data_IF_918883999455
#
_entry.id   IF_918883999455
#
_cell.length_a   1.000
_cell.length_b   1.000
_cell.length_c   1.000
_cell.angle_alpha   90.00
_cell.angle_beta   90.00
_cell.angle_gamma   90.00
#
_symmetry.space_group_name_H-M   'P 1'
#
loop_
_entity.id
_entity.type
_entity.pdbx_description
1 polymer ?
#
# COMPACT_ATOMS: atom_id res chain seq x y z
N UNK A 1 1.12 28.08 -12.10
CA UNK A 1 0.09 27.52 -11.73
C UNK A 1 0.08 25.96 -11.21
N UNK A 2 -0.42 25.81 -10.44
CA UNK A 2 0.15 23.92 -9.97
C UNK A 2 -0.73 23.29 -11.48
N UNK A 3 -0.73 22.43 -11.90
CA UNK A 3 -1.38 21.81 -12.48
C UNK A 3 -2.58 21.05 -12.29
N UNK A 4 -3.89 21.05 -12.71
CA UNK A 4 -4.81 20.47 -12.41
C UNK A 4 -5.00 18.96 -12.16
N UNK A 5 -5.65 18.01 -11.61
CA UNK A 5 -5.21 16.56 -10.53
C UNK A 5 -5.33 15.94 -12.37
N UNK A 6 -6.42 16.33 -13.30
CA UNK A 6 -6.61 15.44 -14.64
C UNK A 6 -5.14 15.30 -15.43
N UNK A 7 -4.18 16.35 -15.51
CA UNK A 7 -2.85 16.90 -16.15
C UNK A 7 -1.67 16.44 -15.43
N UNK A 8 -1.93 16.35 -13.65
CA UNK A 8 -1.21 15.71 -13.21
C UNK A 8 -0.75 14.52 -13.05
N UNK A 9 -1.80 13.98 -12.85
CA UNK A 9 -1.79 11.99 -12.71
C UNK A 9 -0.70 11.33 -14.17
N UNK A 10 -1.30 11.85 -15.20
CA UNK A 10 -0.49 11.22 -16.31
C UNK A 10 1.21 11.34 -16.38
N UNK A 11 1.16 13.01 -16.24
CA UNK A 11 2.69 13.65 -16.12
C UNK A 11 3.34 12.60 -15.24
N UNK A 12 2.89 12.60 -13.88
CA UNK A 12 3.47 12.12 -12.73
C UNK A 12 3.87 10.78 -13.01
N UNK A 13 3.03 9.66 -13.50
CA UNK A 13 2.69 8.44 -13.50
C UNK A 13 4.35 8.33 -15.02
N UNK A 14 4.13 8.59 -15.69
CA UNK A 14 4.75 9.15 -16.81
C UNK A 14 6.42 9.37 -16.14
N UNK A 15 7.20 10.48 -15.42
CA UNK A 15 7.86 10.82 -14.97
C UNK A 15 8.25 9.56 -13.95
N UNK A 16 7.61 9.30 -12.93
CA UNK A 16 7.75 8.20 -11.71
C UNK A 16 8.42 6.52 -12.50
N UNK A 17 7.56 6.37 -13.73
CA UNK A 17 8.32 5.03 -14.32
C UNK A 17 9.70 5.27 -14.84
N UNK A 18 9.83 6.44 -15.26
CA UNK A 18 11.38 6.75 -15.54
C UNK A 18 12.41 7.01 -14.33
N UNK A 19 11.93 7.02 -13.09
CA UNK A 19 12.78 6.37 -11.66
C UNK A 19 13.45 5.33 -11.86
N UNK A 20 15.03 5.36 -10.91
CA UNK A 20 15.10 4.00 -11.02
C UNK A 20 14.56 2.99 -9.79
N UNK A 21 14.28 1.82 -10.41
CA UNK A 21 13.18 0.89 -9.78
C UNK A 21 12.17 0.84 -10.12
N UNK A 22 11.31 -0.37 -9.70
CA UNK A 22 9.93 -0.68 -9.69
C UNK A 22 9.52 -1.45 -8.56
N UNK A 23 10.13 -1.33 -7.69
CA UNK A 23 9.92 -2.38 -6.44
C UNK A 23 8.84 -1.90 -5.68
N UNK A 24 8.38 -0.66 -5.32
CA UNK A 24 7.25 0.24 -4.89
C UNK A 24 6.69 1.49 -5.10
N UNK A 25 5.21 1.75 -5.15
CA UNK A 25 4.93 3.14 -5.27
C UNK A 25 4.26 3.44 -4.02
N UNK A 26 3.71 4.49 -3.42
CA UNK A 26 2.59 4.94 -2.64
C UNK A 26 2.40 6.13 -3.30
N UNK A 27 0.75 6.39 -3.54
CA UNK A 27 0.11 7.31 -3.92
C UNK A 27 -0.66 7.77 -2.64
N UNK A 28 -0.87 9.30 -2.98
CA UNK A 28 -1.48 10.29 -1.58
C UNK A 28 -2.32 11.18 -2.69
N UNK A 29 -3.67 10.35 -1.85
CA UNK A 29 -5.05 11.05 -2.57
C UNK A 29 -6.27 11.23 -2.16
N UNK A 30 -7.58 12.03 -2.09
CA UNK A 30 -8.46 13.00 -1.47
C UNK A 30 -9.34 11.68 -2.14
N UNK A 31 -10.66 11.56 -1.49
CA UNK A 31 -11.57 10.66 -2.03
C UNK A 31 -12.56 11.03 -2.90
N UNK A 32 -12.42 13.00 -3.13
CA UNK A 32 -13.14 14.24 -3.65
C UNK A 32 -12.01 14.00 -5.24
N UNK A 33 -10.80 13.89 -5.41
CA UNK A 33 -10.55 14.28 -6.15
C UNK A 33 -10.60 12.80 -6.77
N UNK A 34 -10.19 11.72 -6.29
CA UNK A 34 -10.03 10.41 -6.87
C UNK A 34 -11.47 10.23 -7.63
N UNK A 35 -12.63 10.91 -6.53
CA UNK A 35 -14.19 10.17 -7.88
C UNK A 35 -13.85 10.98 -9.13
N UNK A 36 -13.88 12.68 -8.70
CA UNK A 36 -14.18 13.70 -9.81
C UNK A 36 -13.16 13.35 -11.17
N UNK A 37 -12.11 12.41 -10.84
CA UNK A 37 -11.06 12.52 -11.83
C UNK A 37 -10.79 10.64 -12.28
N UNK A 38 -12.27 9.96 -11.85
CA UNK A 38 -12.20 8.19 -11.41
C UNK A 38 -11.32 8.00 -12.50
N UNK A 39 -11.63 7.99 -14.11
CA UNK A 39 -11.07 7.20 -15.25
C UNK A 39 -9.62 7.50 -15.39
N UNK A 40 -9.17 8.77 -14.91
CA UNK A 40 -7.59 9.13 -14.83
C UNK A 40 -7.18 8.55 -13.81
N UNK A 41 -7.63 8.44 -12.32
CA UNK A 41 -7.09 8.02 -11.39
C UNK A 41 -6.80 6.27 -11.75
N UNK A 42 -8.26 6.01 -12.12
CA UNK A 42 -8.30 4.43 -12.37
C UNK A 42 -6.87 4.01 -13.57
N UNK A 43 -6.95 4.99 -14.42
CA UNK A 43 -5.74 5.04 -15.66
C UNK A 43 -4.37 4.61 -15.25
N UNK A 44 -4.09 5.99 -13.90
CA UNK A 44 -2.37 5.94 -13.51
C UNK A 44 -2.51 4.74 -12.21
N UNK A 45 -3.51 3.98 -11.81
CA UNK A 45 -2.90 2.91 -11.21
C UNK A 45 -2.45 1.62 -11.90
N UNK A 46 -3.19 1.90 -13.22
CA UNK A 46 -2.79 0.38 -14.04
C UNK A 46 -1.38 1.02 -14.90
N UNK A 47 -1.07 2.44 -14.88
CA UNK A 47 0.58 2.59 -15.86
C UNK A 47 1.35 2.82 -15.37
N UNK A 48 1.13 2.88 -13.63
CA UNK A 48 2.08 2.73 -12.61
C UNK A 48 2.60 1.41 -12.44
N UNK A 49 4.10 1.06 -13.19
CA UNK A 49 5.33 0.01 -13.16
C UNK A 49 5.65 0.01 -12.41
N UNK A 50 5.14 -0.60 -10.86
CA UNK A 50 5.47 -0.72 -9.58
C UNK A 50 5.04 -2.47 -9.63
N UNK A 51 5.83 -2.94 -8.94
CA UNK A 51 5.06 -4.87 -8.59
C UNK A 51 3.74 -4.77 -7.06
N UNK A 52 4.41 -3.25 -6.57
CA UNK A 52 2.97 -2.90 -5.25
C UNK A 52 3.03 -1.22 -5.51
N UNK A 53 2.00 -0.87 -5.58
CA UNK A 53 1.57 0.24 -6.06
C UNK A 53 0.68 0.18 -4.36
N UNK A 54 0.39 1.11 -3.46
CA UNK A 54 -0.21 1.17 -2.40
C UNK A 54 -0.72 3.19 -2.32
N UNK A 55 -2.45 3.05 -1.96
CA UNK A 55 -2.44 4.19 -2.29
C UNK A 55 -3.39 4.78 -0.91
N UNK A 56 -2.95 5.78 -0.56
CA UNK A 56 -2.75 6.45 1.37
C UNK A 56 -2.63 5.67 1.95
N UNK A 57 -1.47 4.53 1.79
CA UNK A 57 -0.45 3.87 2.67
C UNK A 57 0.68 3.50 2.17
N UNK A 58 1.62 3.78 3.16
CA UNK A 58 3.07 3.17 3.02
C UNK A 58 2.75 1.68 2.45
N UNK A 59 3.81 1.34 1.01
CA UNK A 59 4.01 0.42 0.42
C UNK A 59 4.22 -0.53 1.13
N UNK A 60 5.30 -0.64 2.05
CA UNK A 60 6.26 -1.16 3.07
C UNK A 60 5.18 -2.47 3.39
N UNK A 61 3.82 -1.62 4.14
CA UNK A 61 3.50 -2.82 4.53
C UNK A 61 2.68 -3.85 3.71
N UNK A 62 2.99 -3.90 2.78
CA UNK A 62 2.52 -5.04 1.10
C UNK A 62 3.52 -6.17 1.86
N UNK A 63 4.86 -6.66 2.35
CA UNK A 63 4.97 -7.81 2.79
C UNK A 63 4.76 -8.56 3.90
N UNK A 64 3.51 -7.62 4.71
CA UNK A 64 3.07 -7.91 5.93
C UNK A 64 1.49 -8.88 5.26
N UNK A 65 1.42 -8.68 3.90
CA UNK A 65 -0.12 -9.36 3.76
C UNK A 65 0.45 -10.72 2.69
N UNK A 66 0.47 -12.05 3.38
CA UNK A 66 1.53 -13.12 2.91
C UNK A 66 0.72 -13.48 1.32
N UNK A 67 -0.71 -13.26 1.35
CA UNK A 67 -1.39 -12.93 -0.23
C UNK A 67 -0.73 -11.78 -1.43
N UNK A 68 -0.38 -10.93 -0.85
CA UNK A 68 0.14 -9.92 -2.12
C UNK A 68 2.00 -10.26 -2.13
N UNK A 69 2.01 -10.16 -3.91
CA UNK A 69 2.91 -10.50 -4.11
C UNK A 69 4.24 -9.01 -3.49
N UNK A 70 5.03 -9.09 -3.23
CA UNK A 70 6.10 -7.95 -2.58
C UNK A 70 7.24 -8.10 -3.81
N UNK A 71 7.59 -7.33 -4.62
CA UNK A 71 8.52 -7.70 -5.82
C UNK A 71 8.40 -6.73 -6.86
N UNK A 72 9.67 -6.43 -7.80
CA UNK A 72 9.44 -5.72 -8.49
C UNK A 72 8.96 -5.97 -9.77
N UNK A 73 8.44 -4.72 -10.70
CA UNK A 73 7.54 -4.84 -11.64
C UNK A 73 7.61 -5.86 -12.59
N UNK A 74 7.15 -6.75 -13.38
CA UNK A 74 7.40 -8.01 -14.10
C UNK A 74 8.15 -7.54 -15.23
N UNK A 75 9.69 -8.17 -15.83
CA UNK A 75 10.09 -7.50 -16.96
C UNK A 75 10.89 -6.19 -17.05
N UNK A 76 10.65 -5.40 -16.21
CA UNK A 76 11.14 -3.50 -15.72
C UNK A 76 12.51 -4.09 -15.64
N UNK A 77 13.21 -5.16 -15.07
CA UNK A 77 14.66 -5.20 -14.88
C UNK A 77 15.56 -5.94 -15.91
N UNK A 78 16.89 -5.77 -15.78
CA UNK A 78 17.62 -7.14 -16.91
C UNK A 78 18.60 -7.70 -15.64
N UNK A 79 18.88 -9.11 -15.70
CA UNK A 79 20.13 -9.59 -14.88
C UNK A 79 20.99 -8.81 -14.91
N UNK A 80 21.20 -7.74 -15.90
CA UNK A 80 22.61 -6.30 -15.71
C UNK A 80 22.10 -5.46 -15.44
N UNK A 81 20.73 -5.36 -15.03
CA UNK A 81 20.39 -3.76 -14.37
C UNK A 81 18.72 -3.86 -13.50
N UNK A 82 19.42 -4.44 -12.51
CA UNK A 82 18.61 -5.51 -11.73
C UNK A 82 17.74 -4.52 -11.17
N UNK A 83 18.31 -3.36 -10.85
CA UNK A 83 17.72 -1.67 -10.15
C UNK A 83 17.10 -1.57 -8.52
N UNK A 84 16.07 -2.50 -8.45
CA UNK A 84 15.16 -2.37 -7.28
C UNK A 84 15.03 -4.37 -6.83
N UNK A 85 15.62 -5.21 -7.80
CA UNK A 85 14.96 -6.76 -7.78
C UNK A 85 14.70 -7.00 -9.18
N UNK A 86 14.24 -8.22 -9.05
CA UNK A 86 13.18 -9.36 -9.76
C UNK A 86 12.70 -10.58 -8.84
N UNK A 87 11.04 -10.56 -9.78
CA UNK A 87 10.54 -11.35 -8.51
C UNK A 87 9.68 -10.93 -7.87
N UNK A 88 9.17 -11.93 -6.70
CA UNK A 88 8.43 -11.05 -5.52
C UNK A 88 8.70 -11.97 -4.66
N UNK A 89 8.29 -11.59 -3.26
CA UNK A 89 7.75 -12.79 -2.26
C UNK A 89 6.40 -12.73 -1.91
N UNK A 90 5.91 -13.22 -1.25
CA UNK A 90 4.07 -13.64 -0.88
C UNK A 90 3.63 -14.43 -2.04
N UNK A 91 2.51 -13.84 -2.31
CA UNK A 91 1.59 -14.59 -3.36
C UNK A 91 0.84 -15.49 -2.85
N UNK A 92 0.81 -16.33 -1.68
CA UNK A 92 0.14 -17.18 -0.86
C UNK A 92 -0.97 -18.22 -1.81
N UNK A 93 -1.35 -17.56 -2.52
CA UNK A 93 -2.70 -18.05 -3.15
C UNK A 93 -2.49 -18.83 -4.73
N UNK A 94 -1.26 -18.66 -4.91
CA UNK A 94 -0.64 -18.95 -6.20
C UNK A 94 -0.82 -18.50 -7.39
N UNK A 95 -1.21 -17.51 -7.32
CA UNK A 95 -2.00 -16.66 -8.68
C UNK A 95 -1.20 -16.77 -9.64
N UNK A 96 -1.08 -17.06 -11.00
CA UNK A 96 -0.71 -17.37 -12.28
C UNK A 96 -0.04 -15.46 -12.50
N UNK A 97 1.44 -15.83 -12.51
CA UNK A 97 2.23 -13.96 -13.20
C UNK A 97 1.41 -13.13 -12.59
N UNK A 98 1.47 -12.53 -11.48
CA UNK A 98 0.75 -11.43 -10.53
C UNK A 98 1.92 -10.46 -11.33
N UNK A 99 1.00 -9.09 -12.20
CA UNK A 99 1.78 -8.01 -12.09
C UNK A 99 2.13 -7.20 -11.77
N UNK A 100 1.08 -6.90 -10.33
CA UNK A 100 1.02 -6.10 -8.97
C UNK A 100 0.51 -6.33 -8.25
N UNK A 101 0.13 -6.07 -6.86
CA UNK A 101 -0.19 -5.99 -5.75
C UNK A 101 -0.73 -4.16 -5.50
N UNK A 102 -2.38 -4.01 -5.48
CA UNK A 102 -2.63 -3.02 -5.10
C UNK A 102 -3.23 -2.77 -3.93
N UNK A 103 -2.94 -1.77 -2.82
CA UNK A 103 -3.36 -1.79 -1.26
C UNK A 103 -3.76 -0.42 -1.46
N UNK A 104 -5.39 -0.13 -1.09
CA UNK A 104 -6.34 0.91 -0.85
C UNK A 104 -6.84 1.48 0.69
N UNK A 105 -6.14 2.16 0.76
CA UNK A 105 -6.62 2.74 2.38
C UNK A 105 -7.04 4.15 2.21
N UNK A 106 -8.10 4.58 3.27
CA UNK A 106 -8.70 5.60 3.41
C UNK A 106 -7.77 6.87 3.56
N UNK A 107 -8.25 8.27 3.07
CA UNK A 107 -7.66 9.11 3.48
C UNK A 107 -7.58 9.79 4.54
N UNK A 108 -6.94 9.36 5.82
CA UNK A 108 -7.21 9.37 7.08
C UNK A 108 -5.45 9.72 7.48
N UNK A 109 -5.61 10.94 8.84
CA UNK A 109 -4.29 11.00 9.46
C UNK A 109 -3.85 10.32 9.82
N UNK A 110 -2.76 10.03 9.90
CA UNK A 110 -1.77 8.87 10.64
C UNK A 110 -2.26 9.14 12.69
N UNK A 111 -2.19 10.48 12.67
CA UNK A 111 -2.94 10.84 14.07
C UNK A 111 -4.04 10.06 14.59
N UNK A 112 -5.27 9.36 13.74
CA UNK A 112 -5.97 8.43 13.77
C UNK A 112 -5.75 6.60 14.18
N UNK A 113 -4.23 6.24 14.20
CA UNK A 113 -3.75 5.27 14.72
C UNK A 113 -2.68 5.51 15.04
N UNK A 114 -2.30 5.63 16.69
CA UNK A 114 -1.40 6.30 17.48
C UNK A 114 -0.26 4.71 17.53
N UNK A 115 0.72 5.03 16.15
CA UNK A 115 1.87 4.06 16.30
C UNK A 115 2.36 3.64 17.78
N UNK A 116 2.42 2.39 17.68
CA UNK A 116 3.07 2.15 19.13
C UNK A 116 4.59 2.85 19.19
N UNK A 117 4.59 3.06 20.06
CA UNK A 117 5.67 4.27 20.59
C UNK A 117 6.95 3.54 21.05
N UNK A 118 6.45 2.62 21.91
CA UNK A 118 7.59 1.22 22.74
C UNK A 118 6.79 -0.43 22.60
N UNK A 119 8.03 -0.85 22.67
CA UNK A 119 8.07 -2.20 22.55
C UNK A 119 6.62 -3.33 22.92
N UNK A 120 6.51 -2.85 24.71
CA UNK A 120 5.24 -3.19 25.04
C UNK A 120 3.93 -2.82 24.28
N UNK A 121 3.66 -1.40 24.29
CA UNK A 121 2.80 -0.92 23.01
C UNK A 121 2.49 -1.76 21.68
N UNK A 122 3.22 -2.10 21.22
CA UNK A 122 3.97 -2.89 19.79
C UNK A 122 2.79 -4.28 20.31
N UNK A 123 3.55 -5.12 21.08
CA UNK A 123 3.20 -6.14 21.19
C UNK A 123 1.79 -6.46 21.80
N UNK A 124 1.12 -5.31 22.39
CA UNK A 124 -0.14 -5.28 23.27
C UNK A 124 -0.94 -5.13 22.12
N UNK A 125 -0.83 -4.22 20.72
CA UNK A 125 -1.56 -4.35 19.59
C UNK A 125 -1.65 -4.88 18.69
N UNK A 126 -0.35 -5.55 18.38
CA UNK A 126 -0.30 -7.45 17.87
C UNK A 126 -0.84 -8.27 18.05
N UNK A 127 -0.75 -8.33 19.34
CA UNK A 127 -1.97 -9.33 20.28
C UNK A 127 -3.68 -9.14 19.96
N UNK A 128 -4.22 -7.91 19.92
CA UNK A 128 -5.26 -7.74 20.17
C UNK A 128 -5.71 -7.90 18.59
N UNK A 129 -4.45 -7.40 17.74
CA UNK A 129 -5.35 -7.40 15.92
C UNK A 129 -5.14 -9.22 15.77
N UNK A 130 -4.46 -10.29 16.40
CA UNK A 130 -4.10 -11.45 16.43
C UNK A 130 -5.85 -11.53 16.99
N UNK A 131 -5.68 -11.90 18.06
CA UNK A 131 -6.96 -11.88 18.72
C UNK A 131 -8.63 -11.92 18.17
N UNK A 132 -8.64 -10.18 17.55
CA UNK A 132 -9.63 -9.85 17.04
C UNK A 132 -9.91 -11.14 15.53
N UNK A 133 -8.47 -11.29 14.61
CA UNK A 133 -8.51 -11.95 13.44
C UNK A 133 -8.64 -13.51 13.58
N UNK A 134 -8.37 -13.51 14.53
CA UNK A 134 -8.94 -15.49 15.14
C UNK A 134 -10.10 -15.69 15.15
N UNK A 135 -10.81 -14.65 16.38
CA UNK A 135 -12.32 -14.70 17.10
C UNK A 135 -12.79 -13.64 16.45
N UNK A 136 -13.57 -12.78 15.70
CA UNK A 136 -14.05 -11.37 15.05
C UNK A 136 -15.84 -11.52 16.42
N UNK A 137 -15.38 -10.98 16.93
CA UNK A 137 -16.75 -10.32 17.58
C UNK A 137 -16.58 -8.92 17.88
N UNK A 138 -17.83 -7.92 18.34
CA UNK A 138 -17.76 -6.50 18.45
C UNK A 138 -16.93 -6.24 19.78
N UNK A 139 -16.63 -6.96 21.08
CA UNK A 139 -16.36 -6.95 22.06
C UNK A 139 -14.56 -6.69 21.74
N UNK A 140 -13.98 -7.48 20.90
CA UNK A 140 -12.54 -7.68 20.58
C UNK A 140 -12.03 -6.54 19.78
N UNK A 141 -12.85 -6.16 18.56
CA UNK A 141 -12.97 -4.90 17.56
C UNK A 141 -13.22 -3.80 18.60
N UNK A 142 -13.79 -3.39 19.64
CA UNK A 142 -13.65 -2.42 20.42
C UNK A 142 -12.60 -2.48 21.86
N UNK A 143 -11.95 -3.36 22.12
CA UNK A 143 -10.83 -3.30 22.53
C UNK A 143 -9.74 -3.09 21.62
N UNK A 144 -9.58 -3.53 20.10
CA UNK A 144 -8.66 -2.82 19.74
C UNK A 144 -8.47 -1.88 19.21
N UNK A 145 -9.72 -1.23 19.13
CA UNK A 145 -9.97 0.61 18.77
C UNK A 145 -9.91 1.24 19.42
N UNK A 146 -10.02 1.01 20.97
CA UNK A 146 -9.14 1.74 22.14
C UNK A 146 -8.03 1.41 21.88
N UNK A 147 -7.39 0.43 22.15
CA UNK A 147 -5.89 0.38 22.04
C UNK A 147 -5.09 1.01 21.35
N UNK A 148 -5.89 1.25 20.02
CA UNK A 148 -5.26 1.56 18.50
C UNK A 148 -5.46 3.33 18.98
N UNK A 149 -6.71 3.51 19.46
CA UNK A 149 -6.56 5.50 20.03
C UNK A 149 -5.94 5.51 21.04
N UNK A 150 -5.47 5.04 21.77
CA UNK A 150 -4.51 5.45 23.56
C UNK A 150 -3.30 4.91 23.42
N UNK A 151 -2.81 4.04 22.22
CA UNK A 151 -1.45 3.13 22.31
C UNK A 151 -0.57 2.97 23.41
N UNK A 152 -1.57 2.53 24.56
CA UNK A 152 -1.41 1.48 25.74
C UNK A 152 -2.00 0.57 25.68
#
# INVERSE_FOLDING_TARGET
>A
VAPDAKEFMPAATKYVNELWGSLTCTLSVDPDTASKYSDVYEKMLDDLHFGCVSVNQWSGFAPLYSELPWGAYPGAHTDRDIQSGEGHIGNSYCIKKPIKALIRAPFTSPAAAKVPVNRTAARTQAERVVDFLLHRNAYRLTKLIFHSLTGM
#
